data_IF_141971778793
#
_entry.id   IF_141971778793
#
_cell.length_a   1.000
_cell.length_b   1.000
_cell.length_c   1.000
_cell.angle_alpha   90.00
_cell.angle_beta   90.00
_cell.angle_gamma   90.00
#
_symmetry.space_group_name_H-M   'P 1'
#
loop_
_entity.id
_entity.type
_entity.pdbx_description
1 polymer ?
#
# COMPACT_ATOMS: atom_id res chain seq x y z
N UNK A 1 -15.30 2.88 -3.40
CA UNK A 1 -14.32 3.04 -2.19
C UNK A 1 -15.13 2.81 -0.73
N UNK A 2 -14.73 2.14 -0.06
CA UNK A 2 -15.21 2.01 1.52
C UNK A 2 -14.83 3.15 2.45
N UNK A 3 -15.12 3.34 3.47
CA UNK A 3 -15.28 4.51 4.45
C UNK A 3 -15.20 3.48 5.73
N UNK A 4 -14.05 3.50 6.12
CA UNK A 4 -13.50 3.19 7.85
C UNK A 4 -13.91 4.12 8.70
N UNK A 5 -14.88 4.38 9.27
CA UNK A 5 -14.98 4.66 10.86
C UNK A 5 -14.30 4.45 12.39
N UNK A 6 -12.80 4.78 12.36
CA UNK A 6 -12.21 4.53 13.89
C UNK A 6 -13.11 4.71 14.75
N UNK A 7 -12.59 3.41 15.71
CA UNK A 7 -13.11 3.78 17.46
C UNK A 7 -12.58 4.79 18.45
N UNK A 8 -13.36 5.69 18.80
CA UNK A 8 -12.40 6.91 19.53
C UNK A 8 -11.19 6.40 20.15
N UNK A 9 -10.39 7.09 20.17
CA UNK A 9 -9.07 6.71 20.74
C UNK A 9 -8.12 6.32 19.56
N UNK A 10 -8.75 5.95 18.56
CA UNK A 10 -8.01 5.10 17.58
C UNK A 10 -7.30 5.73 16.62
N UNK A 11 -7.41 7.08 16.56
CA UNK A 11 -7.04 7.57 15.59
C UNK A 11 -5.47 8.03 15.60
N UNK A 12 -5.02 8.05 16.99
CA UNK A 12 -3.78 8.26 17.15
C UNK A 12 -2.68 7.92 16.45
N UNK A 13 -2.57 6.50 15.82
CA UNK A 13 -1.84 5.54 15.33
C UNK A 13 -1.74 6.22 13.50
N UNK A 14 -2.71 6.91 13.09
CA UNK A 14 -3.18 7.24 11.65
C UNK A 14 -2.38 8.96 12.67
N UNK A 15 -2.78 9.84 13.06
CA UNK A 15 -2.24 10.82 12.89
C UNK A 15 -0.61 10.95 13.44
N UNK A 16 -0.02 9.85 13.83
CA UNK A 16 1.39 9.65 13.51
C UNK A 16 1.65 8.71 12.40
N UNK A 17 0.91 8.91 11.27
CA UNK A 17 1.49 8.24 10.07
C UNK A 17 1.38 7.06 9.73
N UNK A 18 1.20 5.98 10.69
CA UNK A 18 1.68 4.29 10.94
C UNK A 18 0.50 4.10 9.55
N UNK A 19 0.82 3.49 8.85
CA UNK A 19 0.61 2.77 7.57
C UNK A 19 -0.93 1.72 7.48
N UNK A 20 -0.92 1.30 8.78
CA UNK A 20 -1.72 -0.34 9.39
C UNK A 20 -2.86 0.27 9.97
N UNK A 21 -4.25 -0.16 9.25
CA UNK A 21 -5.36 -0.01 10.01
C UNK A 21 -5.73 -1.77 10.53
N UNK A 22 -5.74 -1.85 11.70
CA UNK A 22 -6.31 -3.11 12.28
C UNK A 22 -7.85 -3.35 12.28
N UNK A 23 -8.54 -4.17 12.11
CA UNK A 23 -9.99 -4.69 12.34
C UNK A 23 -10.28 -4.30 13.75
N UNK A 24 -9.52 -4.66 14.83
CA UNK A 24 -9.96 -4.03 15.90
C UNK A 24 -10.32 -2.53 16.41
N UNK A 25 -9.26 -1.80 15.26
CA UNK A 25 -9.72 -0.06 15.76
C UNK A 25 -11.01 0.36 14.82
N UNK A 26 -11.57 -0.52 14.14
CA UNK A 26 -12.77 -0.14 12.93
C UNK A 26 -14.11 0.05 13.99
N UNK A 27 -14.75 0.72 14.15
CA UNK A 27 -16.32 1.28 14.99
C UNK A 27 -17.11 0.75 13.78
N UNK A 28 -16.90 1.17 12.29
CA UNK A 28 -17.99 0.92 11.16
C UNK A 28 -17.14 1.26 9.84
N UNK A 29 -17.93 0.43 9.11
CA UNK A 29 -17.85 0.09 7.66
C UNK A 29 -19.04 1.00 6.89
N UNK A 30 -18.86 1.80 5.81
CA UNK A 30 -19.85 1.99 4.98
C UNK A 30 -19.14 2.18 3.10
N UNK A 31 -19.86 1.84 2.37
CA UNK A 31 -19.90 2.44 0.84
C UNK A 31 -19.39 0.82 0.11
N UNK A 32 -18.86 0.97 -0.54
CA UNK A 32 -17.93 -0.30 -1.84
C UNK A 32 -17.09 -0.47 -1.27
N UNK A 33 -16.21 -1.48 -1.11
CA UNK A 33 -14.96 -1.80 -0.93
C UNK A 33 -13.92 -2.33 -2.48
N UNK A 34 -15.39 -2.93 -3.31
CA UNK A 34 -14.83 -3.59 -4.49
C UNK A 34 -13.51 -2.93 -5.39
N UNK A 35 -13.70 -1.64 -5.17
CA UNK A 35 -12.82 -0.99 -6.18
C UNK A 35 -11.14 -0.98 -5.03
N UNK A 36 -11.20 -2.12 -3.77
CA UNK A 36 -10.06 -1.72 -3.17
C UNK A 36 -9.13 -0.81 -2.85
N UNK A 37 -10.67 0.65 -2.82
CA UNK A 37 -9.94 1.92 -1.96
C UNK A 37 -10.72 2.03 -0.85
N UNK A 38 -9.66 2.46 0.64
CA UNK A 38 -10.40 2.50 1.50
C UNK A 38 -10.20 4.12 1.81
N UNK A 39 -11.32 4.76 2.50
CA UNK A 39 -11.08 5.91 3.18
C UNK A 39 -11.28 6.19 4.57
N UNK A 40 -9.98 6.10 5.61
CA UNK A 40 -10.19 6.21 7.15
C UNK A 40 -10.49 8.00 7.41
N UNK A 41 -11.61 7.91 8.61
CA UNK A 41 -11.53 8.83 9.16
C UNK A 41 -11.96 8.75 10.81
N UNK A 42 -12.03 9.48 11.31
CA UNK A 42 -12.12 9.52 13.07
C UNK A 42 -13.80 9.12 13.54
N UNK A 43 -13.95 8.79 14.98
CA UNK A 43 -15.24 9.16 15.36
C UNK A 43 -16.19 10.08 14.68
N UNK A 44 -15.68 11.22 14.36
CA UNK A 44 -16.72 12.37 14.18
C UNK A 44 -16.65 12.72 12.25
N UNK A 45 -15.89 11.33 11.66
CA UNK A 45 -16.30 11.40 10.65
C UNK A 45 -15.26 12.09 9.57
N UNK A 46 -13.95 12.77 10.13
CA UNK A 46 -13.36 13.54 9.66
C UNK A 46 -12.48 12.78 8.77
N UNK A 47 -12.10 13.25 7.74
CA UNK A 47 -11.62 12.29 6.74
C UNK A 47 -9.84 12.72 7.33
N UNK A 48 -8.92 11.12 7.57
CA UNK A 48 -7.91 11.00 8.32
C UNK A 48 -6.64 9.93 7.17
N UNK A 49 -6.73 9.69 6.44
CA UNK A 49 -6.05 9.03 5.49
C UNK A 49 -6.94 8.01 4.12
N UNK A 50 -6.46 7.47 3.08
CA UNK A 50 -6.56 7.01 2.23
C UNK A 50 -5.18 5.82 1.95
N UNK A 51 -5.68 4.57 1.00
CA UNK A 51 -5.03 3.81 1.15
C UNK A 51 -5.55 2.31 0.35
N UNK A 52 -5.38 1.16 0.33
CA UNK A 52 -5.89 0.29 -0.02
C UNK A 52 -6.12 -0.67 1.13
N UNK A 53 -7.63 -1.43 0.47
CA UNK A 53 -8.06 -2.21 1.52
C UNK A 53 -8.42 -3.50 0.97
N UNK A 54 -8.50 -4.68 2.28
CA UNK A 54 -7.87 -5.63 1.95
C UNK A 54 -9.27 -6.52 3.30
N UNK A 55 -10.52 -6.28 2.69
CA UNK A 55 -11.43 -7.27 3.41
C UNK A 55 -11.19 -8.46 4.38
N UNK A 56 -10.14 -9.12 4.21
CA UNK A 56 -9.88 -10.44 4.42
C UNK A 56 -9.30 -10.52 5.33
N UNK A 57 -8.07 -9.63 5.62
CA UNK A 57 -6.67 -9.11 6.10
C UNK A 57 -7.37 -8.75 7.84
N UNK A 58 -6.41 -8.73 8.61
CA UNK A 58 -6.51 -8.46 10.40
C UNK A 58 -6.21 -6.89 9.63
N UNK A 59 -5.29 -6.87 8.70
CA UNK A 59 -5.03 -5.75 8.92
C UNK A 59 -5.60 -5.06 7.70
N UNK A 60 -7.16 -4.53 7.77
CA UNK A 60 -8.47 -4.02 6.47
C UNK A 60 -7.50 -2.72 5.67
N UNK A 61 -6.73 -1.86 6.28
CA UNK A 61 -6.47 -0.98 5.22
C UNK A 61 -4.52 -0.75 5.17
N UNK A 62 -4.11 -0.51 4.10
CA UNK A 62 -2.66 -0.21 4.23
C UNK A 62 -2.55 1.14 3.46
N UNK A 63 -2.32 2.39 4.34
CA UNK A 63 -2.69 3.93 3.93
C UNK A 63 -1.31 4.14 3.14
N UNK A 64 -1.69 5.36 2.17
CA UNK A 64 -1.03 5.68 1.57
C UNK A 64 -0.57 7.27 1.68
N UNK A 65 -2.08 8.11 1.93
CA UNK A 65 -2.04 9.52 1.72
C UNK A 65 -2.59 9.50 3.26
N UNK A 66 -2.02 11.01 3.79
CA UNK A 66 -2.79 11.16 5.26
C UNK A 66 -2.97 12.79 5.24
N UNK A 67 -2.72 13.56 4.01
CA UNK A 67 -2.63 14.74 3.43
C UNK A 67 -4.47 15.04 2.81
N UNK A 68 -5.20 13.88 2.82
CA UNK A 68 -6.57 14.12 1.44
C UNK A 68 -6.13 13.50 0.40
N UNK A 69 -4.95 13.72 0.15
CA UNK A 69 -4.87 13.61 -1.21
C UNK A 69 -5.38 12.14 -1.73
N UNK A 70 -5.97 12.01 -2.76
CA UNK A 70 -6.48 10.38 -3.52
C UNK A 70 -5.30 9.74 -4.07
N UNK A 71 -4.94 8.72 -3.42
CA UNK A 71 -4.30 7.72 -4.17
C UNK A 71 -4.38 7.73 -5.62
N UNK A 72 -3.10 7.95 -6.60
CA UNK A 72 -3.26 7.32 -8.04
C UNK A 72 -2.00 6.90 -8.40
N UNK A 73 -2.20 7.08 -9.86
CA UNK A 73 -0.89 6.87 -10.21
C UNK A 73 0.24 7.87 -10.46
N UNK A 74 0.60 9.13 -10.15
CA UNK A 74 1.06 9.93 -9.92
C UNK A 74 1.59 10.17 -8.42
N UNK A 75 1.37 9.62 -7.54
CA UNK A 75 1.57 8.95 -6.12
C UNK A 75 2.53 8.05 -6.51
N UNK A 76 1.84 6.97 -7.15
CA UNK A 76 3.09 6.06 -7.28
C UNK A 76 4.42 6.26 -8.37
N UNK A 77 4.26 6.94 -9.20
CA UNK A 77 5.35 7.76 -9.52
C UNK A 77 6.20 8.45 -9.05
N UNK A 78 5.74 9.11 -7.83
CA UNK A 78 6.43 10.35 -7.37
C UNK A 78 7.27 9.25 -6.27
N UNK A 79 6.77 8.69 -5.66
CA UNK A 79 6.80 7.50 -4.63
C UNK A 79 8.44 6.55 -5.29
N UNK A 80 8.34 6.07 -6.27
CA UNK A 80 9.20 5.38 -6.73
C UNK A 80 10.31 6.04 -7.45
N UNK A 81 9.94 6.85 -7.52
CA UNK A 81 11.29 8.08 -7.86
C UNK A 81 12.10 8.10 -7.15
N UNK A 82 11.34 8.89 -5.87
CA UNK A 82 12.03 8.94 -4.50
C UNK A 82 13.00 7.54 -3.91
N UNK A 83 12.02 6.58 -3.88
CA UNK A 83 13.29 5.47 -3.61
C UNK A 83 14.37 4.87 -4.77
N UNK A 84 13.84 5.25 -6.31
CA UNK A 84 15.15 5.31 -6.61
C UNK A 84 16.31 6.40 -6.64
N UNK A 85 15.73 7.55 -6.49
CA UNK A 85 17.17 8.45 -6.07
C UNK A 85 17.81 7.64 -4.44
N UNK A 86 17.10 7.50 -3.93
CA UNK A 86 17.38 7.32 -2.57
C UNK A 86 18.56 5.96 -2.82
N UNK A 87 18.19 4.83 -3.29
CA UNK A 87 18.88 3.19 -3.45
C UNK A 87 20.51 4.06 -4.76
N UNK A 88 20.16 5.03 -5.18
CA UNK A 88 21.41 5.62 -6.36
C UNK A 88 21.90 6.04 -5.67
N UNK A 89 21.46 7.33 -4.25
CA UNK A 89 22.53 7.45 -3.02
C UNK A 89 23.07 6.70 -2.07
N UNK A 90 22.63 5.27 -2.00
CA UNK A 90 23.21 4.89 -0.65
C UNK A 90 24.14 3.54 -1.32
N UNK A 91 23.91 3.01 -2.51
CA UNK A 91 24.30 1.86 -3.28
C UNK A 91 25.69 2.04 -4.38
N UNK A 92 26.95 1.42 -3.93
CA UNK A 92 27.63 1.11 -5.47
C UNK A 92 26.86 1.30 -6.12
N UNK A 93 28.10 1.81 -7.43
CA UNK A 93 27.74 1.82 -8.85
C UNK A 93 27.24 0.60 -9.35
N UNK A 94 27.90 -0.18 -8.82
CA UNK A 94 27.66 -1.42 -9.84
C UNK A 94 27.34 -2.55 -9.30
N UNK A 95 26.24 -2.32 -8.19
CA UNK A 95 24.94 -3.25 -7.72
C UNK A 95 23.59 -3.52 -8.89
N UNK A 96 23.86 -4.59 -9.09
CA UNK A 96 22.89 -5.41 -10.13
C UNK A 96 21.68 -5.40 -9.54
N UNK A 97 21.96 -5.91 -8.16
CA UNK A 97 20.90 -6.39 -7.68
C UNK A 97 20.51 -5.83 -6.35
N UNK A 98 19.30 -5.48 -6.23
CA UNK A 98 18.57 -4.67 -4.63
C UNK A 98 17.21 -4.25 -4.90
N UNK A 99 16.63 -4.03 -3.68
CA UNK A 99 15.46 -3.75 -3.32
C UNK A 99 15.25 -2.22 -3.86
N UNK A 100 14.31 -2.44 -4.89
CA UNK A 100 14.21 -0.74 -5.39
C UNK A 100 12.78 -0.08 -4.63
N UNK A 101 11.90 -1.19 -4.38
CA UNK A 101 10.86 -0.12 -3.52
C UNK A 101 10.47 -1.40 -2.33
N UNK A 102 10.45 -0.87 -0.92
CA UNK A 102 10.30 -2.00 0.63
C UNK A 102 9.38 -1.21 1.36
N UNK A 103 8.14 -1.43 0.58
CA UNK A 103 6.81 -1.38 1.17
C UNK A 103 6.63 -0.10 2.36
N UNK A 104 6.43 -0.13 3.27
CA UNK A 104 6.32 0.88 4.09
C UNK A 104 7.47 1.79 4.03
N UNK A 105 8.91 1.18 4.05
CA UNK A 105 9.80 1.83 3.93
C UNK A 105 9.76 3.19 3.12
N UNK A 106 9.15 2.66 1.75
CA UNK A 106 8.83 3.46 0.79
C UNK A 106 8.30 3.93 0.66
N UNK A 107 6.84 4.34 1.56
CA UNK A 107 5.79 4.41 2.01
C UNK A 107 5.17 3.83 0.72
N UNK A 108 5.20 2.66 0.30
CA UNK A 108 4.18 2.52 -0.64
C UNK A 108 3.42 0.77 0.24
N UNK A 109 3.10 1.08 1.40
CA UNK A 109 2.49 -0.33 2.44
C UNK A 109 2.39 -1.17 1.29
N UNK A 110 2.33 -2.72 1.19
CA UNK A 110 1.96 -3.34 0.64
C UNK A 110 2.64 -3.39 -0.84
N UNK A 111 3.67 -2.94 -1.12
CA UNK A 111 4.30 -3.42 -2.58
C UNK A 111 5.73 -3.07 -2.20
N UNK A 112 6.29 -4.16 -2.78
CA UNK A 112 7.87 -4.75 -3.02
C UNK A 112 8.46 -4.32 -4.60
N UNK A 113 9.24 -4.15 -4.72
CA UNK A 113 9.88 -3.77 -5.89
C UNK A 113 11.18 -4.35 -5.66
N UNK A 114 11.71 -5.83 -6.55
CA UNK A 114 13.23 -5.88 -6.64
C UNK A 114 13.50 -6.12 -7.96
N UNK A 115 15.04 -5.24 -8.12
CA UNK A 115 15.90 -5.19 -9.49
C UNK A 115 16.35 -6.53 -9.72
N UNK A 116 17.21 -6.59 -10.73
CA UNK A 116 18.14 -7.69 -10.88
C UNK A 116 18.64 -7.32 -12.50
N UNK A 117 19.58 -6.67 -12.95
CA UNK A 117 20.06 -6.15 -14.15
C UNK A 117 18.59 -5.69 -14.55
N UNK A 118 18.97 -5.92 -15.83
CA UNK A 118 17.52 -5.52 -16.65
C UNK A 118 15.74 -6.42 -16.15
N UNK A 119 16.13 -7.17 -15.24
CA UNK A 119 14.87 -7.63 -14.77
C UNK A 119 14.07 -6.98 -13.64
N UNK A 120 12.64 -6.54 -13.40
CA UNK A 120 12.20 -6.15 -12.28
C UNK A 120 11.23 -7.11 -11.61
N UNK A 121 11.00 -7.81 -10.09
CA UNK A 121 10.31 -8.55 -9.67
C UNK A 121 9.47 -7.30 -9.03
N UNK A 122 7.66 -7.66 -8.80
CA UNK A 122 7.11 -6.76 -8.41
C UNK A 122 6.49 -7.48 -7.52
N UNK A 123 5.89 -7.35 -6.60
CA UNK A 123 5.34 -8.25 -5.39
C UNK A 123 4.26 -7.12 -4.79
N UNK A 124 2.93 -8.09 -5.01
CA UNK A 124 1.78 -7.29 -4.21
C UNK A 124 1.42 -8.26 -2.91
N UNK A 125 1.51 -7.46 -1.78
CA UNK A 125 1.46 -8.43 -0.42
C UNK A 125 0.22 -8.62 -0.18
N UNK A 126 -0.89 -7.66 -0.85
CA UNK A 126 -2.36 -8.04 -0.56
C UNK A 126 -3.82 -7.87 -1.33
N UNK A 127 -4.46 -8.43 -1.07
CA UNK A 127 -5.69 -8.31 -1.92
C UNK A 127 -6.00 -6.65 -2.31
N UNK A 128 -5.67 -5.88 -1.24
CA UNK A 128 -5.83 -4.30 -1.72
C UNK A 128 -5.46 -3.75 -2.45
N UNK A 129 -3.52 -4.19 -2.38
CA UNK A 129 -2.89 -3.71 -3.49
C UNK A 129 -3.03 -4.30 -4.59
N UNK A 130 -3.24 -5.37 -4.95
CA UNK A 130 -3.76 -6.42 -6.17
C UNK A 130 -4.58 -5.17 -7.21
N UNK A 131 -5.78 -4.57 -6.44
CA UNK A 131 -6.47 -3.87 -7.09
C UNK A 131 -5.73 -2.22 -7.85
N UNK A 132 -5.07 -2.12 -7.49
CA UNK A 132 -3.70 -1.28 -7.90
C UNK A 132 -3.02 -1.48 -9.03
N UNK A 133 -2.92 -2.47 -8.59
CA UNK A 133 -1.82 -3.24 -9.95
C UNK A 133 -1.56 -2.77 -11.60
N UNK A 134 -2.17 -2.06 -11.85
CA UNK A 134 -2.06 -1.30 -13.09
C UNK A 134 -1.40 -0.13 -13.18
N UNK A 135 -1.60 0.89 -11.69
CA UNK A 135 -0.84 1.65 -12.11
C UNK A 135 0.89 2.21 -11.02
N UNK A 136 0.49 0.78 -10.58
CA UNK A 136 1.77 -0.02 -9.66
C UNK A 136 2.49 -0.37 -11.14
N UNK A 137 2.24 -1.40 -11.55
CA UNK A 137 3.01 -1.64 -13.13
C UNK A 137 3.53 -0.46 -13.90
N UNK A 138 2.70 0.47 -14.27
CA UNK A 138 2.89 1.77 -14.75
C UNK A 138 3.73 2.28 -14.17
N UNK A 139 3.94 2.94 -13.00
CA UNK A 139 5.00 3.33 -12.17
C UNK A 139 6.28 2.78 -11.92
N UNK A 140 5.86 1.20 -11.91
CA UNK A 140 7.11 0.83 -12.29
C UNK A 140 8.05 0.58 -13.40
N UNK A 141 7.41 0.37 -14.48
CA UNK A 141 8.01 0.50 -15.61
C UNK A 141 8.82 1.74 -16.32
N UNK A 142 8.00 2.66 -16.23
CA UNK A 142 8.11 4.21 -16.17
C UNK A 142 9.83 4.41 -15.43
N UNK A 143 9.83 4.43 -13.94
CA UNK A 143 10.87 4.54 -13.53
C UNK A 143 12.00 3.94 -13.25
N UNK A 144 12.19 2.47 -13.46
CA UNK A 144 13.21 1.65 -13.39
C UNK A 144 13.34 0.83 -14.83
N UNK A 145 12.52 0.97 -15.49
CA UNK A 145 12.59 0.69 -16.95
C UNK A 145 13.31 -0.27 -17.12
N UNK A 146 12.55 -1.67 -16.53
CA UNK A 146 13.25 -3.05 -16.86
C UNK A 146 13.04 -3.67 -18.40
N UNK A 147 13.56 -4.34 -18.71
CA UNK A 147 13.55 -5.14 -20.22
C UNK A 147 12.16 -5.92 -19.81
N UNK A 148 12.34 -6.77 -18.55
CA UNK A 148 11.13 -7.72 -18.17
C UNK A 148 10.84 -6.86 -17.07
N UNK A 149 9.58 -7.01 -16.56
CA UNK A 149 8.26 -6.56 -15.33
C UNK A 149 7.82 -8.08 -15.08
N UNK A 150 8.18 -8.52 -13.66
CA UNK A 150 7.53 -9.65 -13.36
C UNK A 150 6.82 -9.40 -12.37
N UNK A 151 5.43 -9.91 -12.22
CA UNK A 151 4.33 -9.46 -11.06
C UNK A 151 3.86 -10.64 -10.07
N UNK A 152 4.09 -10.23 -9.07
CA UNK A 152 3.91 -11.76 -8.37
C UNK A 152 2.41 -11.36 -7.57
N UNK A 153 1.78 -12.15 -7.62
CA UNK A 153 0.41 -11.83 -5.95
C UNK A 153 0.92 -12.86 -4.71
N UNK A 154 1.74 -12.59 -3.63
CA UNK A 154 1.61 -13.23 -2.86
C UNK A 154 0.64 -12.74 -1.73
N UNK A 155 -0.38 -12.24 -1.65
CA UNK A 155 -1.25 -11.82 -0.76
C UNK A 155 -1.87 -13.16 -0.08
N UNK A 156 -2.69 -13.89 -1.76
CA UNK A 156 -3.45 -14.85 -1.13
C UNK A 156 -3.20 -15.73 -0.11
N UNK A 157 -2.04 -16.60 0.37
CA UNK A 157 -2.29 -17.45 1.35
C UNK A 157 -1.59 -16.71 2.55
N UNK A 158 -1.33 -15.28 2.70
CA UNK A 158 -1.27 -14.98 4.25
C UNK A 158 -2.23 -13.88 4.70
N UNK A 159 -2.69 -13.70 3.85
CA UNK A 159 -3.98 -12.82 4.11
C UNK A 159 -5.19 -13.71 4.64
N UNK A 160 -5.14 -15.18 3.52
CA UNK A 160 -6.58 -16.11 3.49
C UNK A 160 -6.46 -17.08 4.89
N UNK A 161 -5.22 -17.48 5.74
CA UNK A 161 -5.70 -18.29 6.98
C UNK A 161 -6.13 -17.11 8.49
N UNK A 162 -6.07 -16.19 8.32
CA UNK A 162 -6.77 -15.19 9.27
C UNK A 162 -8.14 -14.79 8.80
N UNK A 163 -9.19 -15.38 9.12
CA UNK A 163 -10.75 -14.56 9.45
C UNK A 163 -10.94 -13.40 9.96
N UNK A 164 -10.96 -12.14 9.37
CA UNK A 164 -11.69 -11.19 10.44
C UNK A 164 -12.60 -11.45 11.38
N UNK A 165 -12.69 -11.24 12.62
CA UNK A 165 -13.53 -11.35 13.62
C UNK A 165 -15.17 -10.68 12.74
N UNK A 166 -16.34 -10.68 13.25
CA UNK A 166 -17.26 -10.08 12.85
C UNK A 166 -16.80 -8.54 13.59
N UNK A 167 -17.72 -7.67 12.67
CA UNK A 167 -17.62 -6.24 13.72
C UNK A 167 -18.96 -6.78 15.44
N UNK A 168 -18.62 -6.31 16.22
CA UNK A 168 -19.31 -6.57 17.64
C UNK A 168 -19.92 -5.00 18.01
#
# INVERSE_FOLDING_TARGET
>A
MIRLALKPGREESVLRRHPWIFSGAIASESGDGSDGRAEVVDAAGRPLARGAYSPHSQIVARLWTFDGRTPDLALFRERFAAARRLRKDVLPADTSGFRAVNSEGDRCAGVLVDVFGEVAVMELLTEGTERWRMDLELAARETFTPARLIVRESGSDRDRGVRRPPLS
#
